data_IF_982224302833
#
_entry.id   IF_982224302833
#
_cell.length_a   1.000
_cell.length_b   1.000
_cell.length_c   1.000
_cell.angle_alpha   90.00
_cell.angle_beta   90.00
_cell.angle_gamma   90.00
#
_symmetry.space_group_name_H-M   'P 1'
#
loop_
_entity.id
_entity.type
_entity.pdbx_description
1 polymer ?
#
# COMPACT_ATOMS: atom_id res chain seq x y z
N UNK A 1 -10.55 8.65 -0.19
CA UNK A 1 -9.27 8.36 -0.76
C UNK A 1 -9.23 9.09 -1.63
N UNK A 2 -9.62 8.68 -2.96
CA UNK A 2 -9.16 9.19 -4.51
C UNK A 2 -8.94 10.59 -4.66
N UNK A 3 -9.64 11.87 -3.46
CA UNK A 3 -9.23 13.23 -3.25
C UNK A 3 -8.60 13.65 -2.96
N UNK A 4 -7.26 12.51 -2.31
CA UNK A 4 -5.97 12.78 -1.48
C UNK A 4 -6.13 13.50 -0.33
N UNK A 5 -7.23 14.05 0.28
CA UNK A 5 -7.56 14.37 1.20
C UNK A 5 -6.93 13.75 2.59
N UNK A 6 -6.66 12.80 2.76
CA UNK A 6 -6.44 11.88 4.03
C UNK A 6 -4.84 11.71 4.05
N UNK A 7 -3.97 12.07 5.05
CA UNK A 7 -2.46 11.83 5.60
C UNK A 7 -2.05 10.33 5.83
N UNK A 8 -3.16 9.80 6.69
CA UNK A 8 -2.85 8.36 6.85
C UNK A 8 -4.14 7.61 6.50
N UNK A 9 -3.88 6.25 6.04
CA UNK A 9 -4.99 5.46 5.78
C UNK A 9 -4.28 4.20 6.37
N UNK A 10 -5.39 3.70 7.15
CA UNK A 10 -5.06 2.68 8.18
C UNK A 10 -6.52 1.36 7.94
N UNK A 11 -5.38 0.16 7.07
CA UNK A 11 -6.20 -0.62 6.33
C UNK A 11 -5.88 -2.22 6.32
N UNK A 12 -6.72 -3.13 6.43
CA UNK A 12 -6.07 -4.66 6.83
C UNK A 12 -5.87 -5.13 5.31
N UNK A 13 -4.49 -6.20 5.06
CA UNK A 13 -4.43 -7.01 4.25
C UNK A 13 -5.43 -7.79 3.76
N UNK A 14 -6.34 -8.03 3.97
CA UNK A 14 -7.14 -8.73 2.80
C UNK A 14 -8.22 -7.16 2.18
N UNK A 15 -8.04 -6.27 2.33
CA UNK A 15 -9.09 -5.27 1.38
C UNK A 15 -7.59 -4.61 0.64
N UNK A 16 -6.17 -4.52 1.13
CA UNK A 16 -5.24 -4.75 -0.15
C UNK A 16 -5.01 -5.69 -0.79
N UNK A 17 -5.15 -6.82 -0.79
CA UNK A 17 -4.94 -7.59 -1.45
C UNK A 17 -6.20 -7.95 -2.09
N UNK A 18 -7.38 -7.36 -2.27
CA UNK A 18 -8.30 -8.50 -3.03
C UNK A 18 -8.39 -7.76 -4.31
N UNK A 19 -8.42 -8.79 -5.34
CA UNK A 19 -8.12 -8.54 -6.67
C UNK A 19 -9.82 -7.66 -7.21
N UNK A 20 -9.45 -6.83 -7.92
CA UNK A 20 -9.68 -6.19 -8.81
C UNK A 20 -10.55 -4.90 -7.55
N UNK A 21 -10.15 -5.30 -6.43
CA UNK A 21 -10.71 -4.12 -5.07
C UNK A 21 -10.00 -2.58 -5.87
N UNK A 22 -10.50 -1.79 -4.78
CA UNK A 22 -10.76 -0.73 -5.01
C UNK A 22 -8.94 -0.24 -4.67
N UNK A 23 -8.37 -0.72 -3.43
CA UNK A 23 -6.89 -0.43 -3.39
C UNK A 23 -6.16 -1.00 -4.85
N UNK A 24 -6.29 -1.64 -5.36
CA UNK A 24 -5.24 -2.41 -6.74
C UNK A 24 -5.73 -1.09 -7.88
N UNK A 25 -7.09 -0.74 -7.82
CA UNK A 25 -7.30 0.41 -8.49
C UNK A 25 -6.25 2.05 -8.30
N UNK A 26 -6.34 2.00 -7.04
CA UNK A 26 -5.88 3.18 -6.49
C UNK A 26 -4.32 3.09 -6.79
N UNK A 27 -3.43 2.28 -6.48
CA UNK A 27 -2.18 1.90 -6.28
C UNK A 27 -2.25 1.70 -7.53
N UNK A 28 -2.92 1.68 -8.79
CA UNK A 28 -2.60 2.31 -10.24
C UNK A 28 -2.60 3.24 -10.53
N UNK A 29 -3.33 4.29 -10.17
CA UNK A 29 -2.82 5.34 -10.27
C UNK A 29 -1.84 5.99 -10.00
N UNK A 30 -1.59 6.97 -11.25
CA UNK A 30 -0.63 7.77 -11.04
C UNK A 30 -0.51 8.94 -10.24
N UNK A 31 -1.51 9.63 -10.31
CA UNK A 31 -2.17 10.84 -9.31
C UNK A 31 -1.84 10.52 -7.94
N UNK A 32 -2.30 9.09 -7.38
CA UNK A 32 -2.24 8.76 -5.92
C UNK A 32 -0.74 8.22 -5.43
N UNK A 33 -0.22 7.63 -6.53
CA UNK A 33 1.02 7.00 -6.49
C UNK A 33 2.19 8.07 -5.95
N UNK A 34 1.99 9.11 -6.56
CA UNK A 34 3.05 10.38 -6.48
C UNK A 34 2.61 11.48 -5.17
N UNK A 35 1.51 11.04 -4.75
CA UNK A 35 0.95 11.70 -3.23
C UNK A 35 1.40 10.87 -1.94
N UNK A 36 2.17 8.99 -2.10
CA UNK A 36 1.93 8.29 -1.53
C UNK A 36 3.24 8.57 -1.31
N UNK A 37 3.62 8.69 0.18
CA UNK A 37 5.15 9.35 0.77
C UNK A 37 5.49 7.85 1.41
N UNK A 38 5.15 6.73 1.99
CA UNK A 38 5.40 6.00 2.22
C UNK A 38 4.34 4.52 2.35
N UNK A 39 4.84 3.63 2.97
CA UNK A 39 3.94 2.32 3.50
C UNK A 39 4.57 1.91 4.84
N UNK A 40 3.50 1.59 5.62
CA UNK A 40 4.22 1.14 6.85
C UNK A 40 3.12 -0.33 7.03
N UNK A 41 4.18 -1.13 7.31
CA UNK A 41 3.22 -2.58 7.70
C UNK A 41 3.42 -2.94 9.11
N UNK A 42 2.60 -3.50 9.61
CA UNK A 42 2.49 -3.47 11.76
C UNK A 42 2.86 -4.76 11.73
N UNK A 43 2.58 -5.43 11.44
CA UNK A 43 2.84 -7.19 11.33
C UNK A 43 3.91 -7.64 10.53
N UNK A 44 5.14 -6.97 10.08
CA UNK A 44 6.18 -6.99 8.59
C UNK A 44 6.23 -8.53 9.25
N UNK A 45 6.33 -9.06 10.08
CA UNK A 45 6.60 -10.56 10.38
C UNK A 45 6.07 -11.62 10.01
N UNK A 46 4.76 -11.09 9.60
CA UNK A 46 3.88 -12.04 8.54
C UNK A 46 4.26 -11.95 6.88
N UNK A 47 4.85 -11.32 6.55
CA UNK A 47 5.70 -11.34 5.29
C UNK A 47 7.08 -11.92 5.16
N UNK A 48 7.94 -12.43 6.19
CA UNK A 48 9.16 -12.72 6.30
C UNK A 48 9.07 -13.80 5.21
N UNK A 49 10.13 -13.46 4.26
CA UNK A 49 10.53 -15.00 3.52
C UNK A 49 9.59 -14.62 2.01
N UNK A 50 8.57 -13.98 1.79
CA UNK A 50 8.35 -13.19 0.29
C UNK A 50 9.46 -12.16 0.10
N UNK A 51 10.41 -12.05 -0.81
CA UNK A 51 11.34 -10.96 -2.10
C UNK A 51 9.92 -10.43 -2.19
N UNK A 52 9.30 -9.20 -2.09
CA UNK A 52 8.90 -8.41 -3.20
C UNK A 52 9.49 -7.41 -3.99
N UNK A 53 9.39 -8.24 -5.30
CA UNK A 53 10.06 -7.66 -6.47
C UNK A 53 9.12 -6.91 -6.72
N UNK A 54 9.31 -5.31 -6.86
CA UNK A 54 9.27 -4.19 -7.07
C UNK A 54 10.08 -3.02 -6.77
N UNK A 55 10.24 -1.56 -7.69
CA UNK A 55 10.72 -0.69 -7.12
C UNK A 55 11.08 0.29 -5.82
N UNK A 56 9.58 -0.56 -5.13
CA UNK A 56 9.06 0.51 -4.03
C UNK A 56 10.12 0.19 -2.66
N UNK A 57 11.09 0.95 -2.00
CA UNK A 57 11.37 0.91 -1.53
C UNK A 57 10.56 0.67 0.10
N UNK A 58 9.78 -0.10 0.74
CA UNK A 58 9.35 -0.36 1.41
C UNK A 58 10.24 -0.74 3.04
N UNK A 59 9.85 0.69 3.95
CA UNK A 59 10.64 1.26 5.23
C UNK A 59 10.02 0.42 5.80
N UNK A 60 10.32 -0.75 6.25
CA UNK A 60 9.48 -1.55 8.06
C UNK A 60 10.16 -0.85 8.68
N UNK A 61 9.14 0.16 9.60
CA UNK A 61 10.02 0.53 11.12
C UNK A 61 9.89 -0.22 12.22
#
# INVERSE_FOLDING_TARGET
IENLEYRVVVISPEQVMKDGGGFERLLKNPLFVSHLMGVVIDEAHCVEGQQLQGGWKIEVL
#
